data_IF_068522860694
#
_entry.id   IF_068522860694
#
_cell.length_a   1.000
_cell.length_b   1.000
_cell.length_c   1.000
_cell.angle_alpha   90.00
_cell.angle_beta   90.00
_cell.angle_gamma   90.00
#
_symmetry.space_group_name_H-M   'P 1'
#
loop_
_entity.id
_entity.type
_entity.pdbx_description
1 polymer ?
#
# COMPACT_ATOMS: atom_id res chain seq x y z
N UNK A 1 13.09 -15.17 17.71
CA UNK A 1 11.73 -13.93 16.38
C UNK A 1 13.31 -12.86 16.26
N UNK A 2 13.60 -12.73 15.09
CA UNK A 2 14.36 -11.92 13.97
C UNK A 2 13.75 -10.59 14.40
N UNK A 3 14.53 -9.68 15.37
CA UNK A 3 14.35 -7.72 14.97
C UNK A 3 14.40 -7.24 13.38
N UNK A 4 13.23 -6.42 13.93
CA UNK A 4 12.77 -5.76 12.49
C UNK A 4 12.51 -4.52 12.89
N UNK A 5 12.96 -3.15 11.91
CA UNK A 5 12.49 -2.09 11.95
C UNK A 5 11.34 -1.88 12.18
N UNK A 6 10.35 -0.84 13.48
CA UNK A 6 8.99 -0.66 14.18
C UNK A 6 8.95 -2.01 14.82
N UNK A 7 9.81 -2.76 15.55
CA UNK A 7 9.70 -3.31 16.43
C UNK A 7 9.36 -2.66 17.93
N UNK A 8 8.96 -2.99 18.51
CA UNK A 8 8.66 -2.49 19.95
C UNK A 8 9.28 -3.78 21.29
N UNK A 9 10.43 -3.19 21.68
CA UNK A 9 11.45 -3.66 22.27
C UNK A 9 11.84 -3.78 23.53
N UNK A 10 11.81 -4.26 24.81
CA UNK A 10 12.74 -4.69 25.68
C UNK A 10 13.94 -4.51 25.63
N UNK A 11 15.03 -3.96 26.22
CA UNK A 11 16.51 -3.60 26.26
C UNK A 11 17.31 -3.60 27.32
N UNK A 12 17.77 -4.56 27.56
CA UNK A 12 19.54 -4.12 28.77
C UNK A 12 20.44 -3.97 28.50
N UNK A 13 21.18 -2.79 28.73
CA UNK A 13 22.35 -2.50 28.05
C UNK A 13 22.15 -2.44 26.53
N UNK A 14 22.89 -2.60 25.96
CA UNK A 14 22.90 -2.82 23.97
C UNK A 14 22.20 -4.22 23.58
N UNK A 15 21.58 -5.06 24.32
CA UNK A 15 21.11 -6.47 24.28
C UNK A 15 19.46 -6.42 24.30
N UNK A 16 18.88 -6.42 23.00
CA UNK A 16 17.44 -6.91 23.05
C UNK A 16 16.85 -8.09 23.86
N UNK A 17 16.22 -7.86 24.92
CA UNK A 17 16.02 -8.52 26.00
C UNK A 17 14.64 -9.88 25.37
N UNK A 18 13.40 -8.70 24.85
CA UNK A 18 12.16 -9.54 24.47
C UNK A 18 11.67 -8.31 23.26
N UNK A 19 11.05 -8.89 22.71
CA UNK A 19 10.48 -8.58 21.32
C UNK A 19 8.61 -8.20 21.52
N UNK A 20 8.11 -7.38 21.48
CA UNK A 20 6.21 -7.14 21.81
C UNK A 20 5.92 -7.79 20.49
N UNK A 21 4.64 -8.31 20.87
CA UNK A 21 3.68 -8.89 19.81
C UNK A 21 3.66 -7.77 18.61
N UNK A 22 3.94 -8.32 17.76
CA UNK A 22 3.73 -7.20 16.03
C UNK A 22 2.28 -7.10 15.40
N UNK A 23 1.60 -5.58 15.76
CA UNK A 23 0.19 -5.61 14.89
C UNK A 23 0.15 -5.96 13.31
N UNK A 24 1.50 -6.37 12.46
CA UNK A 24 1.73 -6.75 11.49
C UNK A 24 3.56 -7.03 11.19
N UNK A 25 3.68 -7.64 10.44
CA UNK A 25 4.66 -8.25 10.21
C UNK A 25 5.23 -8.07 8.58
N UNK A 26 5.42 -7.47 7.83
CA UNK A 26 6.00 -7.48 6.42
C UNK A 26 7.03 -7.95 6.24
N UNK A 27 7.13 -9.08 5.14
CA UNK A 27 8.56 -9.75 4.58
C UNK A 27 9.52 -8.70 3.73
N UNK A 28 8.68 -7.91 2.68
CA UNK A 28 9.25 -6.96 2.27
C UNK A 28 8.28 -5.76 1.95
N UNK A 29 8.94 -4.84 2.46
CA UNK A 29 10.32 -4.73 2.99
C UNK A 29 10.10 -5.36 4.44
N UNK A 30 10.97 -5.72 5.13
CA UNK A 30 11.33 -6.15 6.34
C UNK A 30 11.27 -5.31 7.26
N UNK A 31 9.82 -4.99 7.75
CA UNK A 31 9.59 -3.84 8.83
C UNK A 31 8.41 -3.99 9.77
N UNK A 32 7.96 -3.92 10.65
CA UNK A 32 6.66 -4.28 11.33
C UNK A 32 5.85 -3.12 11.80
N UNK A 33 4.84 -3.31 12.76
CA UNK A 33 4.13 -2.47 13.54
C UNK A 33 3.78 -1.25 12.24
N UNK A 34 3.40 -1.46 11.26
CA UNK A 34 3.15 0.00 10.11
C UNK A 34 1.54 -0.13 10.51
N UNK A 35 1.38 1.31 10.87
CA UNK A 35 0.11 1.95 11.06
C UNK A 35 -0.46 2.25 9.48
N UNK A 36 0.39 3.02 8.58
CA UNK A 36 -0.21 4.01 7.36
C UNK A 36 0.64 3.72 6.09
N UNK A 37 0.29 3.30 5.37
CA UNK A 37 1.33 2.94 3.66
C UNK A 37 0.81 4.45 3.16
N UNK A 38 1.54 5.66 3.06
CA UNK A 38 1.32 6.65 1.56
C UNK A 38 2.05 5.65 0.34
N UNK A 39 0.93 5.70 -0.18
CA UNK A 39 0.95 5.02 -1.65
C UNK A 39 1.27 6.49 -2.51
N UNK A 40 2.73 6.86 -3.07
CA UNK A 40 2.83 7.98 -3.68
C UNK A 40 2.67 7.80 -5.13
N UNK A 41 1.97 8.50 -5.82
CA UNK A 41 1.83 8.30 -7.51
C UNK A 41 1.82 9.27 -8.08
N UNK A 42 2.74 9.39 -9.16
CA UNK A 42 3.15 10.65 -10.27
C UNK A 42 1.33 10.60 -11.19
N UNK A 43 1.13 11.53 -11.21
CA UNK A 43 0.00 11.99 -12.38
C UNK A 43 0.67 12.30 -13.39
N UNK A 44 1.58 12.87 -13.58
CA UNK A 44 2.54 12.30 -15.11
C UNK A 44 4.26 12.49 -14.76
N UNK A 45 4.71 11.86 -15.75
CA UNK A 45 6.54 11.42 -15.78
C UNK A 45 6.66 11.54 -14.09
N UNK A 46 6.90 9.96 -13.68
CA UNK A 46 6.15 9.00 -14.88
C UNK A 46 4.67 8.94 -14.80
N UNK A 47 3.90 8.49 -16.23
CA UNK A 47 2.30 8.28 -15.72
C UNK A 47 1.74 7.59 -14.94
N UNK A 48 0.93 8.01 -14.49
CA UNK A 48 0.02 7.49 -13.49
C UNK A 48 -0.58 5.62 -13.44
N UNK A 49 0.24 4.67 -12.65
CA UNK A 49 0.26 3.25 -13.03
C UNK A 49 -0.97 2.89 -12.21
N UNK A 50 -2.23 2.37 -12.24
CA UNK A 50 -3.43 2.26 -12.13
C UNK A 50 -2.51 0.81 -11.71
N UNK A 51 -2.06 -0.27 -12.60
CA UNK A 51 -2.03 -1.50 -11.85
C UNK A 51 -1.57 -1.46 -10.22
N UNK A 52 0.01 -0.94 -10.34
CA UNK A 52 0.61 -0.66 -9.55
C UNK A 52 -0.07 -0.32 -8.10
N UNK A 53 -0.92 0.64 -8.34
CA UNK A 53 -1.71 1.35 -7.27
C UNK A 53 -2.57 -0.10 -6.42
N UNK A 54 -3.02 -0.27 -7.57
CA UNK A 54 -4.19 -1.48 -7.10
C UNK A 54 -3.61 -2.49 -6.38
N UNK A 55 -2.55 -2.90 -6.86
CA UNK A 55 -1.20 -4.07 -6.37
C UNK A 55 -1.30 -3.79 -5.09
N UNK A 56 -0.11 -2.32 -4.78
CA UNK A 56 -0.13 -2.04 -3.61
C UNK A 56 -1.41 -1.80 -2.52
N UNK A 57 -2.45 -1.48 -3.24
CA UNK A 57 -3.93 -1.51 -2.56
C UNK A 57 -4.14 -2.73 -1.55
N UNK A 58 -4.09 -3.80 -2.41
CA UNK A 58 -4.20 -5.28 -2.14
C UNK A 58 -3.63 -5.34 -1.02
N UNK A 59 -2.11 -5.29 -1.16
CA UNK A 59 -0.73 -5.67 -0.66
C UNK A 59 -1.23 -5.06 1.06
N UNK A 60 -1.42 -3.55 1.19
CA UNK A 60 -1.54 -3.12 2.74
C UNK A 60 -2.78 -3.49 2.99
N UNK A 61 -3.80 -3.75 2.60
CA UNK A 61 -5.32 -4.06 2.90
C UNK A 61 -5.31 -5.68 3.60
N UNK A 62 -4.50 -6.68 2.82
CA UNK A 62 -4.01 -7.45 2.99
C UNK A 62 -2.87 -7.83 4.53
N UNK A 63 -2.47 -6.67 5.11
CA UNK A 63 -1.83 -6.65 6.00
C UNK A 63 -2.42 -6.18 7.12
N UNK A 64 -3.21 -5.57 6.89
CA UNK A 64 -4.17 -4.46 8.08
C UNK A 64 -3.72 -3.10 8.23
N UNK A 65 -3.11 -2.57 7.00
CA UNK A 65 -2.40 -1.24 7.03
C UNK A 65 -2.94 -0.59 6.07
N UNK A 66 -3.33 0.90 6.86
CA UNK A 66 -4.57 2.04 5.98
C UNK A 66 -3.88 2.31 5.10
N UNK A 67 -4.09 2.68 3.71
CA UNK A 67 -3.81 3.21 2.77
C UNK A 67 -3.93 4.45 2.59
N UNK A 68 -2.92 5.23 2.31
CA UNK A 68 -3.26 7.08 2.16
C UNK A 68 -2.18 6.99 0.32
N UNK A 69 -3.57 7.64 -0.40
CA UNK A 69 -2.61 7.69 -1.85
C UNK A 69 -2.64 9.61 -2.08
N UNK A 70 -1.01 9.52 -2.22
CA UNK A 70 -0.89 10.57 -2.29
C UNK A 70 -0.47 11.04 -3.76
N UNK A 71 -1.10 11.81 -4.69
CA UNK A 71 -1.32 11.98 -6.13
C UNK A 71 -0.26 13.50 -6.42
N UNK A 72 0.62 12.87 -6.61
CA UNK A 72 1.94 14.59 -7.33
C UNK A 72 2.32 14.75 -8.45
N UNK A 73 2.75 15.93 -8.66
CA UNK A 73 3.08 16.35 -10.02
C UNK A 73 1.56 16.92 -10.56
N UNK A 74 0.81 17.27 -9.59
CA UNK A 74 -0.57 18.08 -10.61
C UNK A 74 -0.17 19.29 -11.26
N UNK A 75 0.79 20.08 -11.03
CA UNK A 75 1.24 21.09 -12.00
C UNK A 75 1.66 20.32 -13.24
N UNK A 76 2.25 19.16 -13.43
CA UNK A 76 2.42 18.83 -14.82
C UNK A 76 1.50 17.81 -15.37
N UNK A 77 0.39 18.10 -14.80
CA UNK A 77 -0.80 17.36 -15.58
C UNK A 77 -1.88 18.60 -16.33
N UNK A 78 -1.10 17.81 -18.14
CA UNK A 78 -2.33 18.64 -18.90
C UNK A 78 -3.96 18.70 -18.54
N UNK A 79 -4.36 19.64 -19.28
CA UNK A 79 -5.69 20.30 -19.08
C UNK A 79 -6.60 18.94 -19.61
N UNK A 80 -6.10 18.45 -21.01
CA UNK A 80 -6.84 17.49 -21.81
C UNK A 80 -6.79 16.17 -20.78
N UNK A 81 -6.16 16.31 -19.69
CA UNK A 81 -6.13 14.71 -18.68
C UNK A 81 -6.35 15.09 -17.23
N UNK A 82 -6.93 16.11 -17.21
CA UNK A 82 -7.32 16.85 -16.05
C UNK A 82 -9.05 15.63 -15.69
N UNK A 83 -9.54 15.79 -16.69
CA UNK A 83 -11.14 15.14 -16.50
C UNK A 83 -10.68 13.92 -15.68
N UNK A 84 -10.61 13.21 -16.56
CA UNK A 84 -9.77 11.40 -16.75
C UNK A 84 -9.01 11.83 -14.78
N UNK A 85 -8.48 12.04 -15.03
CA UNK A 85 -7.65 11.92 -13.74
C UNK A 85 -8.34 12.68 -12.42
N UNK A 86 -9.60 13.28 -12.43
CA UNK A 86 -10.59 13.62 -11.35
C UNK A 86 -11.24 12.77 -11.07
N UNK A 87 -11.67 11.90 -12.46
CA UNK A 87 -12.44 11.16 -12.65
C UNK A 87 -11.92 9.28 -11.64
N UNK A 88 -10.66 9.24 -11.79
CA UNK A 88 -10.00 8.81 -11.44
C UNK A 88 -10.01 8.90 -9.73
N UNK A 89 -9.49 9.94 -9.38
CA UNK A 89 -9.26 9.99 -7.66
C UNK A 89 -10.77 10.57 -7.04
N UNK A 90 -11.66 10.89 -7.56
CA UNK A 90 -13.09 10.84 -7.26
C UNK A 90 -13.68 9.00 -6.69
N UNK A 91 -13.11 7.87 -8.31
CA UNK A 91 -13.36 6.58 -7.79
C UNK A 91 -12.93 6.31 -6.33
N UNK A 92 -11.28 6.39 -6.34
CA UNK A 92 -10.79 5.90 -5.45
C UNK A 92 -11.34 6.66 -3.81
N UNK A 93 -11.86 7.53 -3.63
CA UNK A 93 -12.40 8.16 -2.46
C UNK A 93 -13.68 7.91 -2.48
N UNK A 94 -14.63 7.42 -3.59
CA UNK A 94 -16.09 6.78 -3.34
C UNK A 94 -15.84 5.80 -2.77
N UNK A 95 -14.64 4.58 -3.11
CA UNK A 95 -14.75 3.15 -2.42
C UNK A 95 -13.82 3.24 -1.14
N UNK A 96 -13.98 4.63 -0.43
CA UNK A 96 -13.39 4.63 0.68
C UNK A 96 -11.77 4.85 1.34
N UNK A 97 -10.68 5.38 0.11
CA UNK A 97 -9.91 5.90 0.13
C UNK A 97 -9.32 7.27 0.75
N UNK A 98 -8.76 7.49 1.28
CA UNK A 98 -8.00 8.70 1.57
C UNK A 98 -7.02 9.01 0.28
N UNK A 99 -7.41 10.13 0.22
CA UNK A 99 -6.39 10.89 -1.08
C UNK A 99 -5.70 12.29 -1.02
N UNK A 100 -4.77 12.39 -0.91
CA UNK A 100 -4.12 13.92 -1.19
C UNK A 100 -3.78 14.02 -2.77
N UNK A 101 -3.38 15.31 -2.86
CA UNK A 101 -3.04 15.98 -4.39
C UNK A 101 -2.17 16.88 -4.12
N UNK A 102 -0.30 16.54 -4.67
CA UNK A 102 0.39 17.63 -4.41
C UNK A 102 0.83 18.42 -5.24
N UNK A 103 1.29 19.49 -5.71
CA UNK A 103 2.06 19.71 -6.24
C UNK A 103 3.30 20.46 -5.92
N UNK A 104 4.26 20.94 -6.98
CA UNK A 104 6.06 21.44 -6.29
C UNK A 104 5.80 22.66 -5.11
N UNK A 105 4.68 23.59 -5.57
CA UNK A 105 4.30 24.77 -4.77
C UNK A 105 2.87 24.48 -4.22
N UNK A 106 2.38 23.49 -4.09
CA UNK A 106 1.22 23.54 -3.03
C UNK A 106 1.18 21.78 -2.28
N UNK A 107 1.96 21.71 -0.82
CA UNK A 107 1.74 20.83 -0.21
C UNK A 107 0.30 20.73 0.32
N UNK A 108 -0.46 19.30 0.28
CA UNK A 108 -1.84 18.97 1.27
C UNK A 108 -1.13 19.74 3.18
N UNK A 109 -1.57 20.66 3.50
CA UNK A 109 -1.16 21.02 5.15
C UNK A 109 -1.86 19.98 5.87
N UNK A 110 -2.70 18.95 5.55
CA UNK A 110 -3.25 18.25 6.76
C UNK A 110 -2.94 16.41 6.66
N UNK A 111 -1.60 16.37 5.36
CA UNK A 111 -1.23 15.28 5.17
C UNK A 111 -0.10 15.15 6.07
N UNK A 112 0.57 15.87 7.02
CA UNK A 112 1.41 15.61 8.28
C UNK A 112 0.76 15.19 9.32
N UNK A 113 -0.85 15.59 9.51
CA UNK A 113 -1.12 15.20 10.15
C UNK A 113 -1.74 13.73 10.44
N UNK A 114 -1.37 12.97 9.29
CA UNK A 114 -1.54 11.74 8.99
C UNK A 114 -0.52 10.81 9.48
N UNK A 115 0.88 11.73 9.81
CA UNK A 115 2.11 11.19 10.07
C UNK A 115 1.82 11.09 11.88
N UNK A 116 1.51 12.05 12.31
CA UNK A 116 1.49 12.15 13.52
C UNK A 116 1.08 11.00 14.33
N UNK A 117 1.79 10.33 15.29
CA UNK A 117 1.69 9.29 16.71
C UNK A 117 1.30 8.09 16.09
N UNK A 118 1.95 8.15 14.13
CA UNK A 118 2.17 6.62 13.41
C UNK A 118 3.10 6.19 13.03
N UNK A 119 3.71 5.08 12.71
CA UNK A 119 4.94 4.43 12.17
C UNK A 119 4.15 4.39 10.61
N UNK A 120 4.67 5.01 9.86
CA UNK A 120 4.13 5.01 8.41
C UNK A 120 5.17 4.26 7.02
N UNK A 121 5.09 4.49 6.09
CA UNK A 121 5.69 4.22 4.98
C UNK A 121 5.58 4.41 3.88
N UNK A 122 6.16 4.96 3.21
CA UNK A 122 6.44 5.27 1.70
C UNK A 122 6.24 4.18 0.74
N UNK A 123 4.93 4.23 0.15
CA UNK A 123 5.24 3.37 -1.30
C UNK A 123 5.03 4.17 -2.48
N UNK A 124 5.85 3.59 -4.00
CA UNK A 124 5.82 3.75 -5.15
C UNK A 124 6.96 3.92 -5.65
N UNK A 125 7.19 4.23 -6.91
CA UNK A 125 7.96 4.12 -8.31
C UNK A 125 8.58 5.27 -7.74
N UNK A 126 10.21 4.92 -8.64
CA UNK A 126 11.09 5.60 -8.06
C UNK A 126 10.40 6.86 -9.32
N UNK A 127 11.27 8.22 -8.68
CA UNK A 127 10.81 9.70 -9.73
C UNK A 127 9.18 10.13 -9.11
N UNK A 128 8.06 9.56 -8.36
CA UNK A 128 7.24 9.96 -8.46
C UNK A 128 7.41 11.42 -7.09
N UNK A 129 8.14 11.49 -6.62
CA UNK A 129 8.73 12.69 -5.33
C UNK A 129 8.25 11.82 -4.45
N UNK A 130 8.84 10.78 -3.72
CA UNK A 130 9.09 10.57 -2.30
C UNK A 130 9.63 11.25 -1.25
N UNK A 131 11.05 11.99 -1.92
CA UNK A 131 11.58 12.29 -1.11
C UNK A 131 11.15 13.89 -1.34
N UNK A 132 10.75 14.71 -2.48
CA UNK A 132 10.21 15.64 -2.51
C UNK A 132 9.33 16.29 -1.58
N UNK A 133 8.26 14.94 -1.43
CA UNK A 133 7.51 15.08 -0.53
C UNK A 133 7.45 15.16 0.97
N UNK A 134 8.61 14.45 1.08
CA UNK A 134 8.83 14.33 2.79
C UNK A 134 9.98 15.83 2.78
N UNK A 135 11.06 16.60 2.09
CA UNK A 135 12.21 17.48 2.18
C UNK A 135 11.16 18.83 1.95
N UNK A 136 9.57 18.90 1.30
CA UNK A 136 8.66 19.83 1.66
C UNK A 136 8.10 19.97 3.11
N UNK A 137 7.79 18.71 3.64
CA UNK A 137 7.64 18.86 4.89
C UNK A 137 8.62 19.04 6.09
N UNK A 138 9.91 18.68 6.05
CA UNK A 138 10.81 19.19 7.04
C UNK A 138 11.96 19.33 6.06
N UNK A 139 12.65 20.35 5.78
CA UNK A 139 13.36 20.75 4.49
C UNK A 139 15.19 20.59 5.62
N UNK A 140 15.03 20.03 6.89
CA UNK A 140 16.36 19.62 7.30
C UNK A 140 16.27 18.15 7.10
N UNK A 141 15.65 17.30 6.45
CA UNK A 141 16.07 16.26 6.41
C UNK A 141 16.87 16.21 4.93
N UNK A 142 16.83 17.06 4.28
CA UNK A 142 17.62 17.12 3.03
C UNK A 142 17.88 15.92 1.85
N UNK A 143 16.92 15.22 2.00
CA UNK A 143 17.12 13.93 1.35
C UNK A 143 17.13 14.49 -0.39
N UNK A 144 18.54 13.51 -0.87
CA UNK A 144 18.54 13.46 -1.95
C UNK A 144 17.49 13.17 -3.39
N UNK A 145 16.59 14.10 -3.73
CA UNK A 145 15.70 13.92 -4.92
C UNK A 145 15.94 12.85 -5.65
N UNK A 146 17.12 12.16 -5.77
CA UNK A 146 18.03 11.36 -6.91
C UNK A 146 18.53 10.13 -5.92
N UNK A 147 18.65 9.97 -4.59
CA UNK A 147 19.00 8.89 -4.04
C UNK A 147 18.49 7.53 -2.97
N UNK A 148 17.00 7.80 -3.26
CA UNK A 148 16.12 6.78 -2.76
C UNK A 148 16.21 5.72 -3.71
N UNK A 149 16.17 6.02 -4.99
CA UNK A 149 16.57 4.85 -6.34
C UNK A 149 17.67 4.57 -6.81
N UNK A 150 18.42 5.31 -6.06
CA UNK A 150 20.44 4.51 -7.16
C UNK A 150 20.96 4.47 -6.03
N UNK A 151 20.83 4.02 -5.01
CA UNK A 151 21.26 3.09 -3.68
C UNK A 151 21.04 1.40 -4.08
N UNK A 152 20.44 1.91 -5.06
CA UNK A 152 19.80 0.33 -5.77
C UNK A 152 20.67 -0.44 -7.08
N UNK A 153 21.48 0.42 -7.55
CA UNK A 153 22.05 0.27 -8.63
C UNK A 153 23.42 -0.23 -8.57
N UNK A 154 23.07 -1.40 -8.95
CA UNK A 154 24.64 -2.40 -9.22
C UNK A 154 25.93 -2.35 -7.97
N UNK A 155 25.61 -3.32 -7.09
CA UNK A 155 26.62 -3.97 -6.05
C UNK A 155 26.33 -5.29 -5.59
N UNK A 156 26.91 -6.54 -5.47
CA UNK A 156 26.77 -7.73 -4.87
C UNK A 156 26.82 -7.50 -3.70
N UNK A 157 26.09 -7.64 -2.76
CA UNK A 157 25.56 -7.97 -1.23
C UNK A 157 26.35 -6.52 -0.46
N UNK A 158 24.98 -5.73 -0.57
CA UNK A 158 24.50 -4.65 0.40
C UNK A 158 23.40 -4.69 1.27
N UNK A 159 23.38 -4.68 2.15
CA UNK A 159 22.54 -4.79 3.56
C UNK A 159 21.51 -3.87 3.28
N UNK A 160 20.47 -3.64 3.08
CA UNK A 160 19.55 -2.66 2.92
C UNK A 160 19.14 -1.85 3.96
N UNK A 161 19.84 -0.39 4.35
CA UNK A 161 19.41 0.32 5.94
C UNK A 161 18.42 0.27 5.19
N UNK A 162 17.62 0.00 6.53
CA UNK A 162 15.55 0.48 6.71
C UNK A 162 16.01 1.50 7.34
N UNK A 163 15.60 2.88 7.39
CA UNK A 163 15.81 3.44 8.18
C UNK A 163 14.33 4.31 8.91
N UNK A 164 14.31 4.56 9.87
CA UNK A 164 13.36 5.31 10.75
C UNK A 164 13.27 7.08 10.92
N UNK A 165 13.01 7.42 10.13
CA UNK A 165 12.38 8.84 10.08
C UNK A 165 11.89 9.30 11.24
N UNK A 166 11.84 10.33 12.12
CA UNK A 166 10.90 11.14 12.99
C UNK A 166 10.70 12.52 12.29
N UNK A 167 9.31 12.50 11.54
CA UNK A 167 8.81 13.34 10.86
C UNK A 167 7.28 13.66 11.66
N UNK A 168 7.19 14.69 11.60
CA UNK A 168 5.99 15.25 12.29
C UNK A 168 5.23 14.47 13.28
N UNK A 169 6.04 14.55 13.94
CA UNK A 169 5.61 13.98 15.36
C UNK A 169 5.30 12.62 15.27
N UNK A 170 5.22 11.91 14.42
CA UNK A 170 5.40 10.44 13.92
C UNK A 170 7.07 9.81 13.39
N UNK A 171 6.88 8.42 13.15
CA UNK A 171 7.66 7.69 12.52
C UNK A 171 7.46 7.38 10.47
N UNK A 172 8.60 7.38 9.98
CA UNK A 172 8.31 7.35 8.59
C UNK A 172 9.81 6.41 8.48
N UNK A 173 8.91 4.88 7.61
CA UNK A 173 10.05 4.35 7.51
C UNK A 173 10.23 4.72 5.85
N UNK A 174 11.62 5.08 4.94
CA UNK A 174 12.06 5.05 4.45
C UNK A 174 12.04 3.67 3.53
N UNK A 175 11.38 3.01 2.73
CA UNK A 175 11.07 1.57 2.42
C UNK A 175 11.71 1.66 0.80
N UNK A 176 12.73 1.64 0.33
CA UNK A 176 13.40 0.80 -0.99
C UNK A 176 12.93 -0.20 -0.96
N UNK A 177 12.04 -0.62 -2.30
CA UNK A 177 11.69 -1.65 -2.39
C UNK A 177 10.08 -2.75 -2.70
N UNK A 178 8.83 -1.74 -2.19
CA UNK A 178 7.93 -1.61 -2.51
C UNK A 178 7.25 -2.00 -4.16
N UNK A 179 8.76 -1.63 -4.94
CA UNK A 179 8.82 -1.58 -6.49
C UNK A 179 8.50 -3.18 -7.23
N UNK A 180 8.75 -4.09 -6.08
CA UNK A 180 9.06 -5.48 -6.41
C UNK A 180 7.74 -6.45 -5.91
N UNK A 181 7.29 -6.10 -5.23
CA UNK A 181 6.09 -6.83 -4.36
C UNK A 181 5.34 -7.54 -4.72
N UNK A 182 5.30 -8.94 -4.49
CA UNK A 182 4.57 -9.86 -4.78
C UNK A 182 3.19 -10.45 -4.28
N UNK A 183 2.32 -11.04 -4.33
CA UNK A 183 1.13 -11.49 -3.78
C UNK A 183 1.68 -13.00 -3.20
N UNK A 184 3.03 -13.14 -2.78
CA UNK A 184 3.82 -14.59 -1.84
C UNK A 184 2.80 -14.41 -0.34
N UNK A 185 2.15 -15.57 -0.45
CA UNK A 185 1.08 -15.55 0.90
C UNK A 185 -0.21 -15.12 0.86
N UNK A 186 -0.28 -14.42 -0.22
CA UNK A 186 -1.79 -14.27 -0.02
C UNK A 186 -2.54 -15.52 -0.72
N UNK A 187 -3.74 -16.20 -0.82
CA UNK A 187 -4.81 -16.69 -1.45
C UNK A 187 -5.34 -15.99 -2.14
N UNK A 188 -6.78 -16.34 -3.84
CA UNK A 188 -7.73 -16.29 -4.15
C UNK A 188 -8.57 -15.54 -3.16
N UNK A 189 -8.61 -15.75 -1.87
CA UNK A 189 -10.21 -15.33 -1.53
C UNK A 189 -9.06 -14.29 -0.60
N UNK A 190 -7.88 -14.21 -0.05
CA UNK A 190 -7.26 -12.89 0.60
C UNK A 190 -7.27 -12.11 -0.32
N UNK A 191 -6.81 -12.00 -1.74
CA UNK A 191 -7.20 -11.12 -2.71
C UNK A 191 -8.16 -10.30 -2.96
N UNK A 192 -9.38 -11.08 -3.14
CA UNK A 192 -10.50 -10.69 -3.13
C UNK A 192 -11.36 -10.12 -1.89
N UNK A 193 -10.93 -10.12 -0.75
CA UNK A 193 -11.57 -9.60 0.51
C UNK A 193 -10.11 -8.57 0.48
N UNK A 194 -8.79 -8.23 -0.26
CA UNK A 194 -8.38 -7.10 -0.26
C UNK A 194 -8.60 -6.14 -1.36
N UNK A 195 -9.69 -6.47 -2.06
CA UNK A 195 -10.34 -4.82 -2.71
C UNK A 195 -11.67 -4.94 -1.97
N UNK A 196 -11.17 -3.98 -1.40
CA UNK A 196 -12.55 -3.06 0.00
C UNK A 196 -14.11 -3.19 -1.11
N UNK A 197 -14.03 -2.42 -2.21
CA UNK A 197 -15.53 -2.76 -2.46
C UNK A 197 -15.42 -3.69 -2.92
N UNK A 198 -15.19 -4.93 -3.60
CA UNK A 198 -15.18 -5.93 -3.59
C UNK A 198 -15.95 -6.69 -2.33
N UNK A 199 -14.68 -7.03 -1.87
CA UNK A 199 -15.50 -7.24 -0.50
C UNK A 199 -16.91 -6.71 0.21
N UNK A 200 -17.49 -5.54 0.13
CA UNK A 200 -18.43 -5.05 0.52
C UNK A 200 -20.20 -5.77 -0.38
N UNK A 201 -19.28 -5.64 -1.54
CA UNK A 201 -20.61 -6.21 -2.70
C UNK A 201 -20.66 -8.00 -2.45
N UNK A 202 -19.20 -8.63 -1.95
CA UNK A 202 -19.76 -9.90 -1.87
C UNK A 202 -20.55 -10.46 -0.83
N UNK A 203 -21.21 -9.10 -0.21
CA UNK A 203 -22.22 -9.56 0.94
C UNK A 203 -23.15 -9.83 -0.03
N UNK A 204 -23.76 -9.68 -0.99
CA UNK A 204 -24.55 -9.68 -2.14
C UNK A 204 -24.73 -10.68 -3.14
N UNK A 205 -23.56 -11.52 -3.20
CA UNK A 205 -22.89 -12.03 -3.88
C UNK A 205 -23.98 -13.66 -3.59
N UNK A 206 -24.37 -14.55 -4.86
CA UNK A 206 -25.11 -15.53 -4.39
C UNK A 206 -23.98 -16.63 -3.69
N UNK A 207 -22.73 -16.66 -3.97
CA UNK A 207 -22.18 -17.37 -3.10
C UNK A 207 -21.08 -17.11 -2.39
N UNK A 208 -21.01 -17.80 -1.14
CA UNK A 208 -20.13 -17.21 0.11
C UNK A 208 -18.42 -18.05 -0.95
N UNK A 209 -17.77 -16.73 -0.29
CA UNK A 209 -16.36 -16.66 -0.38
C UNK A 209 -16.52 -16.60 -2.38
N UNK A 210 -17.18 -15.62 -3.00
CA UNK A 210 -17.16 -16.07 -4.41
C UNK A 210 -15.84 -14.86 -4.94
N UNK A 211 -15.21 -15.63 -5.98
CA UNK A 211 -13.84 -15.21 -6.77
C UNK A 211 -14.42 -13.73 -7.45
N UNK A 212 -15.37 -13.63 -7.80
CA UNK A 212 -16.00 -12.89 -8.40
C UNK A 212 -15.58 -13.20 -10.40
N UNK A 213 -15.32 -14.30 -10.95
CA UNK A 213 -14.59 -14.94 -11.99
C UNK A 213 -16.04 -15.32 -12.85
N UNK A 214 -16.11 -16.63 -12.96
CA UNK A 214 -17.38 -16.79 -13.75
C UNK A 214 -18.50 -17.31 -13.02
N UNK A 215 -18.89 -17.04 -11.59
CA UNK A 215 -20.06 -17.28 -10.57
C UNK A 215 -20.90 -16.39 -11.23
N UNK A 216 -22.25 -16.90 -11.30
CA UNK A 216 -23.79 -16.33 -11.57
C UNK A 216 -23.92 -15.87 -10.34
N UNK A 217 -24.89 -14.75 -10.90
CA UNK A 217 -25.46 -13.82 -10.10
C UNK A 217 -23.82 -13.12 -9.06
N UNK A 218 -22.95 -12.80 -9.31
CA UNK A 218 -22.31 -12.00 -8.81
C UNK A 218 -22.44 -10.50 -9.01
N UNK A 219 -22.76 -10.16 -7.71
CA UNK A 219 -22.89 -8.29 -7.09
C UNK A 219 -21.60 -7.49 -8.06
N UNK A 220 -20.85 -8.12 -7.74
CA UNK A 220 -19.08 -7.22 -8.30
C UNK A 220 -19.82 -6.80 -9.44
N UNK A 221 -19.43 -8.20 -10.75
CA UNK A 221 -19.67 -8.16 -12.10
C UNK A 221 -21.03 -7.23 -12.33
N UNK A 222 -21.97 -7.22 -11.48
CA UNK A 222 -23.28 -6.22 -11.77
C UNK A 222 -22.69 -4.97 -11.23
N UNK A 223 -21.96 -4.59 -11.00
CA UNK A 223 -21.52 -2.93 -10.34
C UNK A 223 -20.43 -2.69 -11.56
N UNK A 224 -19.59 -3.70 -12.29
CA UNK A 224 -18.78 -3.28 -12.95
C UNK A 224 -19.82 -3.23 -14.03
N UNK A 225 -20.58 -3.69 -14.76
CA UNK A 225 -21.68 -3.42 -15.83
C UNK A 225 -22.32 -2.06 -15.79
N UNK A 226 -22.78 -1.84 -14.71
CA UNK A 226 -23.03 -0.31 -14.41
C UNK A 226 -22.00 0.87 -14.02
N UNK A 227 -20.73 0.59 -14.10
CA UNK A 227 -19.74 1.44 -14.30
C UNK A 227 -19.41 2.38 -12.87
N UNK A 228 -20.07 1.43 -11.38
CA UNK A 228 -20.11 1.89 -10.00
C UNK A 228 -18.52 1.10 -9.84
N UNK A 229 -18.27 0.38 -10.20
CA UNK A 229 -16.84 -0.52 -10.58
C UNK A 229 -15.89 0.05 -11.76
N UNK A 230 -14.45 -0.21 -11.30
CA UNK A 230 -13.80 0.60 -12.81
C UNK A 230 -13.40 -0.63 -13.18
N UNK A 231 -13.77 -0.95 -14.66
CA UNK A 231 -12.84 -1.77 -15.37
C UNK A 231 -11.75 -2.23 -15.48
N UNK A 232 -11.10 -1.14 -15.36
CA UNK A 232 -8.93 -1.27 -14.96
C UNK A 232 -9.26 -1.59 -13.41
N UNK A 233 -9.83 -1.68 -12.77
CA UNK A 233 -9.66 -2.77 -11.08
C UNK A 233 -9.83 -3.94 -11.51
N UNK A 234 -11.14 -4.54 -12.31
CA UNK A 234 -11.32 -5.60 -12.43
C UNK A 234 -10.26 -6.12 -12.86
N UNK A 235 -9.94 -5.66 -14.47
CA UNK A 235 -8.86 -6.30 -15.32
C UNK A 235 -7.68 -6.42 -14.03
N UNK A 236 -7.32 -5.68 -13.88
CA UNK A 236 -6.03 -5.74 -12.82
C UNK A 236 -5.97 -6.82 -11.51
N UNK A 237 -7.34 -6.70 -11.20
CA UNK A 237 -7.89 -8.41 -10.05
C UNK A 237 -7.53 -9.38 -10.85
N UNK A 238 -8.07 -9.64 -12.22
CA UNK A 238 -7.90 -10.75 -12.78
C UNK A 238 -6.08 -10.83 -12.94
N UNK A 239 -5.22 -10.05 -13.65
CA UNK A 239 -4.23 -10.05 -13.58
C UNK A 239 -3.83 -10.88 -12.18
N UNK A 240 -3.84 -10.08 -11.22
CA UNK A 240 -3.14 -10.49 -9.83
C UNK A 240 -3.99 -12.20 -9.04
N UNK A 241 -5.34 -12.53 -10.12
CA UNK A 241 -5.25 -13.44 -9.93
C UNK A 241 -4.62 -14.62 -10.21
N UNK A 242 -4.56 -14.41 -11.55
CA UNK A 242 -3.63 -15.23 -12.64
C UNK A 242 -2.44 -15.34 -11.71
N UNK A 243 -1.69 -14.13 -11.29
CA UNK A 243 -0.12 -14.32 -10.70
C UNK A 243 -0.26 -14.90 -9.34
N UNK A 244 -1.14 -14.70 -8.46
CA UNK A 244 -1.32 -16.07 -7.05
C UNK A 244 -1.77 -17.29 -7.77
N UNK A 245 -2.03 -17.92 -8.76
CA UNK A 245 -2.37 -18.91 -9.37
C UNK A 245 -0.95 -19.67 -9.71
N UNK A 246 -0.36 -18.86 -10.28
CA UNK A 246 0.96 -19.27 -10.87
C UNK A 246 2.44 -19.27 -10.14
N UNK A 247 1.53 -18.98 -8.78
CA UNK A 247 2.89 -19.04 -7.99
C UNK A 247 2.97 -20.41 -7.13
N UNK A 248 4.23 -20.84 -7.50
CA UNK A 248 4.50 -22.40 -6.64
C UNK A 248 4.26 -22.32 -4.97
N UNK A 249 3.38 -22.98 -4.44
CA UNK A 249 2.72 -23.17 -3.15
C UNK A 249 3.95 -23.06 -2.47
N UNK A 250 4.81 -22.09 -1.99
CA UNK A 250 5.41 -22.40 -0.77
C UNK A 250 4.90 -22.94 0.54
N UNK A 251 4.70 -24.04 0.92
CA UNK A 251 4.09 -24.53 2.68
C UNK A 251 5.08 -23.69 3.24
N UNK A 252 4.65 -22.92 3.95
CA UNK A 252 4.88 -22.60 5.31
C UNK A 252 4.75 -23.30 6.18
N UNK A 253 5.81 -23.82 7.16
CA UNK A 253 5.38 -24.95 8.36
C UNK A 253 4.36 -23.88 9.21
N UNK A 254 3.03 -24.41 9.42
CA UNK A 254 2.81 -24.01 11.04
C UNK A 254 3.17 -22.56 11.13
N UNK A 255 2.88 -21.34 10.66
CA UNK A 255 2.51 -19.98 11.80
C UNK A 255 1.04 -20.26 11.54
N UNK A 256 0.64 -19.73 12.68
CA UNK A 256 -0.69 -20.71 13.26
C UNK A 256 -1.68 -19.20 11.99
N UNK A 257 -3.03 -20.45 11.93
CA UNK A 257 -4.30 -19.61 11.32
C UNK A 257 -4.32 -17.82 11.66
N UNK A 258 -3.87 -17.05 10.93
CA UNK A 258 -4.79 -15.64 11.53
C UNK A 258 -6.08 -15.72 10.91
N UNK A 259 -6.72 -16.48 12.44
CA UNK A 259 -8.04 -16.26 12.48
C UNK A 259 -9.07 -15.20 11.40
N UNK A 260 -9.94 -15.85 10.77
CA UNK A 260 -10.71 -15.26 9.69
C UNK A 260 -11.64 -14.35 10.60
N UNK A 261 -11.72 -14.00 12.24
CA UNK A 261 -12.10 -13.62 13.56
C UNK A 261 -11.46 -12.00 13.25
N UNK A 262 -10.31 -12.10 13.48
CA UNK A 262 -9.54 -10.53 13.28
C UNK A 262 -10.32 -9.25 12.19
N UNK A 263 -10.20 -9.76 10.64
CA UNK A 263 -10.77 -9.12 9.55
C UNK A 263 -11.81 -8.57 9.87
N UNK A 264 -12.79 -9.32 10.20
CA UNK A 264 -14.61 -8.55 10.46
C UNK A 264 -14.43 -7.94 11.91
N UNK A 265 -13.50 -8.02 12.75
CA UNK A 265 -13.37 -7.21 14.22
C UNK A 265 -13.42 -5.33 13.89
N UNK A 266 -12.22 -5.22 12.46
CA UNK A 266 -11.44 -3.86 12.39
C UNK A 266 -12.49 -3.29 11.13
N UNK A 267 -13.45 -3.86 10.28
CA UNK A 267 -14.12 -3.15 9.04
C UNK A 267 -15.59 -3.40 9.65
N UNK A 268 -16.06 -2.95 10.82
CA UNK A 268 -17.88 -3.07 11.29
C UNK A 268 -17.55 -1.35 11.10
N UNK A 269 -18.45 -1.20 9.94
CA UNK A 269 -19.23 0.13 10.10
C UNK A 269 -20.49 -0.16 10.20
#
# INVERSE_FOLDING_TARGET
MTPKVGDYVEFNDSTITKISPRKNDLIRPFVSNIDKAFLVFSVSEPDLNLNLLDRLLALVEFNDIKPIIVFTKLDLLKEDKREEFNKIKAYYEHIGYTTYSSSIDALPKDLINEIKGCISCLAGQSGVGKSTLLNLHDSSLNLKTDTISYALGRGKHTTRHIELLEIGGGFVIDTPGFGSVDFSGMSENDLAFSFSEFFKASKECKYNMCLHLSEPNCKVKELIQKGEILKSRYDNYLLFIDEIRGQRVIYRKNDGKKEFKKWFAHHQF
#
